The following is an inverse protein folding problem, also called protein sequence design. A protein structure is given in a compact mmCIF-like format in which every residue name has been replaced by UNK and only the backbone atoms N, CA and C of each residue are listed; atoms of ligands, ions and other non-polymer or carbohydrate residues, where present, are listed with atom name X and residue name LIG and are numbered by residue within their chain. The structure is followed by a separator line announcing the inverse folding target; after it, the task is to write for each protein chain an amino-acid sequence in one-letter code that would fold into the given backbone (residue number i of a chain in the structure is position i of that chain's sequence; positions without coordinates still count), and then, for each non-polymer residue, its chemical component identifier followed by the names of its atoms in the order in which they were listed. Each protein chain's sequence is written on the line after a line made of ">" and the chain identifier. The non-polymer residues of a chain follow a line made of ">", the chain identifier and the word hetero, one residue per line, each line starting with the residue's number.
data_IF_909330308981
#
_entry.id   IF_909330308981
#
_cell.length_a   1.000
_cell.length_b   1.000
_cell.length_c   1.000
_cell.angle_alpha   90.00
_cell.angle_beta   90.00
_cell.angle_gamma   90.00
#
_symmetry.space_group_name_H-M   'P 1'
#
loop_
_entity.id
_entity.type
_entity.pdbx_description
1 polymer ?
#
# COMPACT_ATOMS: atom_id res chain seq x y z
N UNK A 1 -0.54 28.97 20.00
CA UNK A 1 -0.83 28.51 19.42
C UNK A 1 -2.13 27.50 19.64
N UNK A 2 -3.15 27.63 19.08
CA UNK A 2 -4.50 26.89 19.56
C UNK A 2 -4.73 25.92 18.79
N UNK A 3 -4.43 24.81 19.78
CA UNK A 3 -4.45 23.14 19.61
C UNK A 3 -6.24 23.01 18.73
N UNK A 4 -6.04 22.40 17.89
CA UNK A 4 -7.34 21.98 16.98
C UNK A 4 -7.78 21.03 17.28
N UNK A 5 -8.27 20.96 18.43
CA UNK A 5 -9.29 19.63 18.63
C UNK A 5 -10.53 19.28 17.89
N UNK A 6 -10.60 18.36 17.27
CA UNK A 6 -11.73 17.61 16.41
C UNK A 6 -12.61 16.59 17.14
N UNK A 7 -13.95 17.17 17.29
CA UNK A 7 -14.85 15.83 17.67
C UNK A 7 -15.61 14.88 16.65
N UNK A 8 -15.00 13.55 17.08
CA UNK A 8 -14.89 12.96 15.87
C UNK A 8 -16.13 11.65 16.10
N UNK A 9 -16.92 11.40 15.23
CA UNK A 9 -18.14 10.17 15.53
C UNK A 9 -18.15 9.05 14.41
N UNK A 10 -17.47 7.87 15.41
CA UNK A 10 -17.16 6.61 14.68
C UNK A 10 -18.53 5.83 13.89
N UNK A 11 -19.95 6.13 14.11
CA UNK A 11 -20.77 5.49 13.43
C UNK A 11 -20.82 6.07 11.94
N UNK A 12 -21.11 4.87 10.73
CA UNK A 12 -21.28 4.76 9.88
C UNK A 12 -21.99 5.14 9.14
N UNK A 13 -23.26 5.83 9.75
CA UNK A 13 -24.68 6.73 9.63
C UNK A 13 -24.34 8.24 10.04
N UNK A 14 -23.35 8.30 10.53
CA UNK A 14 -23.27 9.99 11.24
C UNK A 14 -22.53 11.01 10.43
N UNK A 15 -23.17 12.07 9.92
CA UNK A 15 -22.57 13.01 9.16
C UNK A 15 -22.53 14.06 9.98
N UNK A 16 -21.66 15.08 9.73
CA UNK A 16 -21.35 16.47 10.40
C UNK A 16 -21.52 17.43 9.64
N UNK A 17 -22.90 18.01 10.13
CA UNK A 17 -24.02 19.26 9.46
C UNK A 17 -23.56 20.22 10.58
N UNK A 18 -23.42 21.49 9.56
CA UNK A 18 -23.32 22.90 10.55
C UNK A 18 -22.39 22.83 12.18
N UNK A 19 -21.41 21.78 11.91
CA UNK A 19 -20.93 22.01 13.17
C UNK A 19 -20.94 20.82 14.42
N UNK A 20 -22.31 20.63 14.13
CA UNK A 20 -22.73 19.16 15.11
C UNK A 20 -22.95 17.82 14.30
N UNK A 21 -23.04 16.35 14.91
CA UNK A 21 -22.98 15.38 14.55
C UNK A 21 -24.57 15.23 14.72
N UNK A 22 -24.89 14.16 13.61
CA UNK A 22 -26.30 13.77 13.59
C UNK A 22 -26.95 12.92 14.06
N UNK A 23 -25.87 12.20 15.31
CA UNK A 23 -26.15 10.76 15.90
C UNK A 23 -26.64 11.29 17.37
N UNK A 24 -26.43 12.53 17.58
CA UNK A 24 -27.08 13.00 19.09
C UNK A 24 -26.52 12.67 20.82
N UNK A 25 -24.91 11.82 19.73
CA UNK A 25 -24.23 11.36 21.22
C UNK A 25 -23.28 12.08 21.29
N UNK A 26 -22.28 11.90 22.67
CA UNK A 26 -20.92 12.75 22.80
C UNK A 26 -19.99 11.77 21.94
N UNK A 27 -18.95 12.51 21.21
CA UNK A 27 -17.82 12.49 20.38
C UNK A 27 -16.80 12.85 20.97
N UNK A 28 -15.83 11.55 21.25
CA UNK A 28 -14.41 11.30 21.90
C UNK A 28 -13.30 12.56 21.03
N UNK A 29 -13.38 13.50 21.73
CA UNK A 29 -12.32 14.66 21.39
C UNK A 29 -10.44 14.11 20.71
N UNK A 30 -10.29 14.04 19.57
CA UNK A 30 -8.99 14.15 19.05
C UNK A 30 -8.03 15.53 19.19
N UNK A 31 -6.87 15.52 19.63
CA UNK A 31 -5.75 16.32 19.83
C UNK A 31 -4.89 16.04 18.56
N UNK A 32 -5.18 16.98 17.74
CA UNK A 32 -4.08 17.23 16.48
C UNK A 32 -3.25 17.98 16.59
N UNK A 33 -2.04 17.10 16.99
CA UNK A 33 -0.66 17.91 16.50
C UNK A 33 -0.02 18.68 15.39
N UNK A 34 -0.02 19.81 15.45
CA UNK A 34 -0.07 20.21 14.28
C UNK A 34 1.16 19.92 12.95
N UNK A 35 0.83 19.46 11.92
CA UNK A 35 1.33 19.82 10.70
C UNK A 35 0.60 20.36 9.98
N UNK A 36 1.04 21.45 9.60
CA UNK A 36 0.85 22.06 9.04
C UNK A 36 0.91 22.20 7.51
N UNK A 37 -0.31 22.54 6.88
CA UNK A 37 -0.86 22.28 4.79
C UNK A 37 0.45 23.10 3.91
N UNK A 38 1.33 23.85 4.93
CA UNK A 38 2.86 23.72 4.10
C UNK A 38 3.23 23.10 4.38
N UNK A 39 3.49 21.79 4.99
CA UNK A 39 4.43 20.71 5.10
C UNK A 39 3.78 19.59 4.30
N UNK A 40 2.61 19.92 4.30
CA UNK A 40 1.59 18.46 3.40
C UNK A 40 1.97 19.26 1.84
N UNK A 41 1.70 20.40 1.80
CA UNK A 41 2.14 21.00 0.44
C UNK A 41 3.50 20.64 -0.41
N UNK A 42 4.92 20.46 0.46
CA UNK A 42 6.17 19.71 0.59
C UNK A 42 6.25 18.46 -0.40
N UNK A 43 5.19 18.06 0.45
CA UNK A 43 5.24 16.06 0.19
C UNK A 43 4.68 16.29 -1.17
N UNK A 44 3.58 16.95 -1.46
CA UNK A 44 2.62 17.23 -2.67
C UNK A 44 4.00 17.76 -3.80
N UNK A 45 5.38 17.33 -4.08
CA UNK A 45 5.70 18.08 -5.30
C UNK A 45 4.43 19.26 -6.06
N UNK A 46 5.07 20.07 -6.48
CA UNK A 46 4.61 20.87 -7.64
C UNK A 46 5.48 21.21 -9.04
N UNK A 47 4.52 20.72 -9.81
CA UNK A 47 4.48 21.49 -11.12
C UNK A 47 4.88 20.81 -12.15
N UNK A 48 4.17 20.68 -13.50
CA UNK A 48 4.11 20.90 -14.50
C UNK A 48 2.65 21.40 -15.10
N UNK A 49 2.31 22.64 -15.71
CA UNK A 49 1.15 23.27 -16.31
C UNK A 49 1.35 22.50 -17.67
N UNK A 50 0.27 21.88 -18.14
CA UNK A 50 -1.00 22.48 -18.31
C UNK A 50 -2.03 21.58 -19.18
N UNK A 51 -3.63 21.89 -18.86
CA UNK A 51 -4.11 22.73 -20.62
C UNK A 51 -5.10 21.06 -20.58
N UNK A 52 -6.27 20.34 -20.18
CA UNK A 52 -7.23 19.88 -20.60
C UNK A 52 -8.83 20.58 -19.91
N UNK A 53 -9.35 21.60 -20.34
CA UNK A 53 -10.88 21.87 -19.85
C UNK A 53 -11.60 20.53 -20.36
N UNK A 54 -12.52 20.20 -19.10
CA UNK A 54 -13.50 19.80 -19.14
C UNK A 54 -14.48 20.36 -18.00
N UNK A 55 -15.58 20.59 -18.65
CA UNK A 55 -16.59 21.94 -17.71
C UNK A 55 -16.99 20.52 -16.82
N UNK A 56 -17.20 21.40 -15.54
CA UNK A 56 -18.63 21.39 -14.21
C UNK A 56 -19.97 21.47 -15.47
N UNK A 57 -20.66 20.09 -15.66
CA UNK A 57 -21.96 20.31 -14.99
C UNK A 57 -22.89 19.10 -14.81
N UNK A 58 -23.83 18.92 -13.79
CA UNK A 58 -25.10 18.31 -14.35
C UNK A 58 -24.98 17.03 -13.00
N UNK A 59 -24.82 17.80 -11.73
CA UNK A 59 -25.90 16.45 -10.68
C UNK A 59 -27.10 15.96 -11.64
N UNK A 60 -27.11 14.73 -12.13
CA UNK A 60 -28.33 14.02 -12.14
C UNK A 60 -28.52 12.73 -11.21
N UNK A 61 -29.52 12.88 -10.70
CA UNK A 61 -30.18 11.73 -9.43
C UNK A 61 -30.58 10.91 -10.52
N UNK A 62 -30.46 9.40 -9.70
CA UNK A 62 -31.00 8.69 -10.03
C UNK A 62 -30.47 7.41 -9.01
N UNK A 63 -31.21 7.21 -7.96
CA UNK A 63 -30.95 6.11 -6.96
C UNK A 63 -31.97 4.70 -7.85
N UNK A 64 -30.98 3.69 -8.01
CA UNK A 64 -31.49 2.71 -8.16
C UNK A 64 -30.55 1.48 -7.14
N UNK A 65 -31.71 1.46 -6.23
CA UNK A 65 -31.16 0.59 -5.36
C UNK A 65 -31.29 -1.06 -6.20
N UNK A 66 -29.90 -1.50 -6.13
CA UNK A 66 -29.38 -2.81 -6.37
C UNK A 66 -28.99 -3.22 -5.31
N UNK A 67 -29.56 -4.19 -4.68
CA UNK A 67 -28.64 -5.27 -3.87
C UNK A 67 -27.53 -5.82 -4.00
N UNK A 68 -26.43 -5.28 -4.01
CA UNK A 68 -24.56 -5.99 -4.34
C UNK A 68 -24.56 -7.07 -2.91
N UNK A 69 -24.92 -8.19 -3.39
CA UNK A 69 -24.40 -9.02 -2.62
C UNK A 69 -22.30 -8.70 -2.87
N UNK A 70 -21.65 -8.49 -1.48
CA UNK A 70 -20.53 -8.50 -1.67
C UNK A 70 -19.94 -9.04 -2.13
N UNK A 71 -19.54 -9.80 -2.87
CA UNK A 71 -18.52 -10.87 -3.44
C UNK A 71 -16.95 -10.01 -3.48
N UNK A 72 -16.56 -10.54 -2.24
CA UNK A 72 -14.77 -9.59 -1.68
C UNK A 72 -14.26 -10.97 -3.24
N UNK A 73 -12.94 -10.05 -3.67
CA UNK A 73 -12.62 -10.86 -4.74
C UNK A 73 -11.29 -12.40 -3.75
N UNK A 74 -11.69 -13.41 -3.97
CA UNK A 74 -11.44 -14.37 -4.02
C UNK A 74 -9.59 -14.27 -3.98
N UNK A 75 -9.06 -14.45 -3.44
CA UNK A 75 -7.24 -14.44 -3.62
C UNK A 75 -6.66 -16.00 -3.84
N UNK A 76 -6.08 -15.95 -5.13
CA UNK A 76 -5.86 -17.71 -5.45
C UNK A 76 -4.88 -18.31 -4.15
N UNK A 77 -5.11 -17.58 -3.03
CA UNK A 77 -3.74 -18.99 -1.99
C UNK A 77 -5.12 -18.52 -1.15
N UNK A 78 -6.54 -18.24 -0.79
CA UNK A 78 -7.44 -18.52 0.17
C UNK A 78 -7.18 -20.20 0.84
N UNK A 79 -7.28 -20.08 1.36
CA UNK A 79 -6.34 -21.53 2.59
C UNK A 79 -5.29 -22.04 2.61
N UNK A 80 -4.22 -21.14 1.81
CA UNK A 80 -2.90 -21.40 1.99
C UNK A 80 -2.50 -22.00 3.69
N UNK A 81 -1.63 -22.35 4.28
CA UNK A 81 -1.27 -23.05 5.09
C UNK A 81 -0.75 -21.72 6.17
N UNK A 82 0.18 -20.63 5.43
CA UNK A 82 -0.06 -19.68 6.31
C UNK A 82 -1.13 -18.66 7.08
N UNK A 83 -2.17 -18.44 6.40
CA UNK A 83 -3.62 -18.12 7.06
C UNK A 83 -3.79 -18.23 8.02
N UNK A 84 -2.96 -18.89 9.45
CA UNK A 84 -3.25 -19.57 10.49
C UNK A 84 -2.91 -18.41 11.27
N UNK A 85 -1.57 -17.78 10.91
CA UNK A 85 -1.34 -16.78 11.82
C UNK A 85 -1.93 -15.35 11.76
N UNK A 86 -2.54 -14.96 11.41
CA UNK A 86 -3.20 -13.82 11.12
C UNK A 86 -4.84 -14.52 10.58
N UNK A 87 -5.26 -15.12 10.99
CA UNK A 87 -6.79 -15.65 10.61
C UNK A 87 -7.59 -14.64 10.83
N UNK A 88 -7.65 -13.77 12.32
CA UNK A 88 -8.53 -12.74 12.38
C UNK A 88 -8.96 -11.38 11.31
N UNK A 89 -7.75 -12.03 10.67
CA UNK A 89 -7.65 -10.17 9.39
C UNK A 89 -7.66 -10.67 8.44
N UNK A 90 -8.14 -12.31 8.37
CA UNK A 90 -7.97 -12.62 6.36
C UNK A 90 -9.28 -12.34 6.11
N UNK A 91 -10.28 -11.48 6.60
CA UNK A 91 -11.45 -11.19 6.38
C UNK A 91 -11.08 -9.67 5.68
N UNK A 92 -10.27 -8.87 6.08
CA UNK A 92 -9.65 -7.72 5.90
C UNK A 92 -8.96 -7.25 4.85
N UNK A 93 -8.78 -8.39 3.98
CA UNK A 93 -7.43 -7.96 2.47
C UNK A 93 -7.74 -8.71 1.56
N UNK A 94 -7.84 -8.41 0.21
CA UNK A 94 -7.88 -8.71 -0.86
C UNK A 94 -6.44 -8.69 -1.91
N UNK A 95 -6.89 -9.44 -2.93
CA UNK A 95 -6.27 -8.66 -4.28
C UNK A 95 -6.93 -7.61 -4.99
N UNK A 96 -6.36 -6.01 -5.07
CA UNK A 96 -7.44 -5.71 -5.80
C UNK A 96 -7.15 -5.67 -7.29
N UNK A 97 -8.10 -5.31 -8.11
CA UNK A 97 -7.89 -5.52 -9.70
C UNK A 97 -6.73 -3.59 -9.75
N UNK A 98 -5.53 -4.65 -10.95
CA UNK A 98 -4.63 -3.01 -10.70
C UNK A 98 -4.21 -2.51 -12.42
N UNK A 99 -5.93 -2.86 -13.10
CA UNK A 99 -5.91 -2.99 -14.63
C UNK A 99 -6.15 -1.26 -15.10
N UNK A 100 -6.57 -0.52 -14.30
CA UNK A 100 -7.26 0.80 -14.32
C UNK A 100 -5.72 1.45 -13.71
N UNK A 101 -5.14 0.99 -13.35
CA UNK A 101 -3.87 1.92 -12.48
C UNK A 101 -3.05 2.58 -13.47
N UNK A 102 -2.50 3.40 -13.70
CA UNK A 102 -1.86 4.48 -14.75
C UNK A 102 -0.24 4.53 -14.30
N UNK A 103 0.47 3.97 -15.36
CA UNK A 103 1.74 3.84 -15.11
C UNK A 103 2.57 4.46 -16.49
N UNK A 104 3.96 4.62 -16.02
CA UNK A 104 4.41 5.22 -17.50
C UNK A 104 4.56 4.69 -18.70
N UNK A 105 4.46 5.17 -19.60
CA UNK A 105 3.78 4.54 -21.17
C UNK A 105 5.31 4.03 -21.69
N UNK A 106 5.24 3.00 -22.91
CA UNK A 106 6.26 2.71 -23.38
C UNK A 106 7.16 3.85 -24.15
N UNK A 107 6.46 4.98 -24.60
CA UNK A 107 7.09 6.12 -24.99
C UNK A 107 7.22 7.49 -23.89
N UNK A 108 7.05 7.15 -22.54
CA UNK A 108 7.35 7.75 -22.01
C UNK A 108 7.84 9.06 -21.86
N UNK A 109 9.22 8.98 -21.75
CA UNK A 109 10.51 9.60 -21.75
C UNK A 109 10.37 10.79 -23.02
N UNK A 110 9.26 10.63 -24.11
CA UNK A 110 9.29 11.62 -25.43
C UNK A 110 7.55 12.28 -24.77
N UNK A 111 6.84 11.68 -24.66
CA UNK A 111 5.16 12.07 -24.39
C UNK A 111 4.47 12.24 -23.02
N UNK A 112 5.80 11.67 -22.11
CA UNK A 112 5.39 12.01 -20.89
C UNK A 112 3.24 11.54 -20.40
N UNK A 113 3.17 10.72 -21.09
CA UNK A 113 2.14 9.97 -20.98
C UNK A 113 1.97 8.47 -20.55
N UNK A 114 0.81 8.62 -19.11
CA UNK A 114 0.73 7.59 -18.71
C UNK A 114 -0.23 5.98 -19.14
N UNK A 115 -0.33 5.40 -19.12
CA UNK A 115 -1.22 4.34 -19.54
C UNK A 115 -1.52 3.46 -18.88
N UNK A 116 -2.74 2.51 -19.00
CA UNK A 116 -3.07 1.38 -17.87
C UNK A 116 -2.36 0.03 -17.75
N UNK A 117 -1.72 0.20 -16.63
CA UNK A 117 -1.16 -0.92 -16.43
C UNK A 117 -1.28 -2.40 -16.76
N UNK A 118 -2.30 -2.57 -16.88
CA UNK A 118 -3.55 -4.25 -17.06
C UNK A 118 -2.86 -4.73 -15.82
N UNK A 119 -2.80 -6.19 -15.81
CA UNK A 119 -2.69 -7.07 -14.57
C UNK A 119 -1.12 -7.06 -13.75
N UNK A 120 -1.31 -7.38 -12.84
CA UNK A 120 -0.29 -6.88 -11.64
C UNK A 120 1.11 -7.99 -12.04
N UNK A 121 1.43 -8.49 -12.25
CA UNK A 121 3.12 -9.24 -12.49
C UNK A 121 2.85 -10.39 -11.10
N UNK A 122 2.83 -9.58 -10.35
CA UNK A 122 2.91 -10.74 -8.80
C UNK A 122 1.84 -11.03 -8.32
N UNK A 123 1.21 -12.39 -7.36
CA UNK A 123 0.22 -12.55 -6.78
C UNK A 123 0.30 -12.36 -5.37
N UNK A 124 -0.64 -11.79 -4.98
CA UNK A 124 -0.86 -11.22 -2.95
C UNK A 124 -0.86 -13.31 -2.63
N UNK A 125 0.17 -13.41 -1.50
CA UNK A 125 0.31 -14.70 -0.97
C UNK A 125 -0.78 -14.17 0.41
N UNK A 126 -0.59 -12.94 1.36
CA UNK A 126 -0.59 -13.03 2.78
C UNK A 126 -0.69 -11.62 3.06
N UNK A 127 -0.96 -11.05 3.99
CA UNK A 127 -0.79 -10.02 4.91
C UNK A 127 -0.90 -10.99 6.63
N UNK A 128 0.29 -10.74 6.97
CA UNK A 128 0.08 -10.36 8.63
C UNK A 128 -0.09 -9.41 9.41
N UNK A 129 -0.25 -9.07 10.59
CA UNK A 129 -0.37 -8.12 11.32
C UNK A 129 -0.08 -8.53 12.52
N UNK A 130 1.41 -8.08 13.11
CA UNK A 130 2.48 -8.32 13.81
C UNK A 130 2.73 -6.82 15.39
N UNK A 131 2.79 -7.10 16.10
CA UNK A 131 2.68 -6.74 17.57
C UNK A 131 4.35 -6.90 17.83
N UNK A 132 5.40 -5.85 18.13
CA UNK A 132 6.61 -6.20 18.75
C UNK A 132 7.16 -5.88 20.12
N UNK A 133 7.79 -6.07 20.91
CA UNK A 133 8.10 -5.60 22.18
C UNK A 133 9.14 -4.47 21.92
N UNK A 134 10.04 -4.50 20.87
CA UNK A 134 11.05 -2.91 20.20
C UNK A 134 10.94 -2.92 18.86
N UNK A 135 11.28 -1.34 18.30
CA UNK A 135 11.18 -1.06 17.32
C UNK A 135 12.31 -2.14 16.18
N UNK A 136 13.25 -2.40 16.70
CA UNK A 136 14.32 -2.72 15.77
C UNK A 136 14.16 -4.71 15.79
N UNK A 137 13.33 -4.93 16.66
CA UNK A 137 12.49 -6.61 16.17
C UNK A 137 11.51 -6.46 14.95
N UNK A 138 11.27 -5.50 14.51
CA UNK A 138 10.60 -5.39 13.52
C UNK A 138 11.31 -5.41 12.01
N UNK A 139 12.76 -5.44 11.96
CA UNK A 139 13.16 -5.31 10.63
C UNK A 139 13.81 -7.08 10.64
N UNK A 140 14.12 -7.14 8.89
CA UNK A 140 14.70 -8.45 8.75
C UNK A 140 13.39 -9.11 8.96
N UNK A 141 12.57 -9.21 9.22
CA UNK A 141 11.17 -10.21 9.78
C UNK A 141 11.49 -11.51 8.66
N UNK A 142 11.67 -11.35 7.60
CA UNK A 142 12.13 -12.99 6.58
C UNK A 142 12.99 -14.16 7.34
N UNK A 143 13.29 -13.34 8.12
CA UNK A 143 14.37 -14.69 8.80
C UNK A 143 13.55 -15.09 9.81
N UNK A 144 12.84 -14.13 10.41
CA UNK A 144 12.05 -14.98 11.81
C UNK A 144 10.84 -15.60 11.07
N UNK A 145 10.44 -15.19 9.95
CA UNK A 145 9.61 -15.67 9.30
C UNK A 145 9.77 -17.16 8.69
N UNK A 146 10.60 -17.90 8.25
CA UNK A 146 11.32 -18.82 7.79
C UNK A 146 11.36 -20.04 8.55
N UNK A 147 11.17 -19.76 9.94
CA UNK A 147 11.25 -20.50 11.30
C UNK A 147 9.99 -20.57 12.04
N UNK A 148 8.99 -19.99 11.32
CA UNK A 148 7.35 -19.74 11.99
C UNK A 148 7.24 -21.37 11.44
N UNK A 149 6.29 -22.11 12.12
CA UNK A 149 5.45 -23.12 11.57
C UNK A 149 4.61 -22.58 10.65
N UNK A 150 4.05 -23.29 9.54
CA UNK A 150 3.38 -22.88 7.89
C UNK A 150 4.07 -21.79 7.35
N UNK A 151 5.36 -21.42 7.68
CA UNK A 151 6.25 -20.66 6.82
C UNK A 151 5.86 -20.00 5.49
N UNK A 152 5.43 -19.20 5.30
CA UNK A 152 4.92 -18.23 3.63
C UNK A 152 6.56 -19.04 2.83
N UNK A 153 7.56 -18.17 3.40
CA UNK A 153 8.51 -18.44 2.27
C UNK A 153 9.47 -20.22 2.53
N UNK A 154 9.32 -20.86 3.66
CA UNK A 154 9.11 -21.94 3.31
C UNK A 154 8.45 -22.67 2.44
N UNK A 155 7.12 -22.22 2.21
CA UNK A 155 6.03 -23.10 1.37
C UNK A 155 6.61 -22.57 -0.05
N UNK A 156 6.73 -21.15 -0.18
CA UNK A 156 6.97 -20.51 -1.67
C UNK A 156 8.34 -21.39 -2.25
N UNK A 157 9.35 -21.58 -1.64
CA UNK A 157 10.40 -22.16 -2.08
C UNK A 157 10.65 -23.41 -2.27
N UNK A 158 9.04 -24.37 -1.35
CA UNK A 158 9.33 -25.73 -1.93
C UNK A 158 7.98 -26.05 -3.09
N UNK A 159 7.16 -24.92 -3.12
CA UNK A 159 6.05 -25.02 -4.44
C UNK A 159 6.64 -24.01 -5.91
N UNK A 160 7.00 -23.21 -5.63
CA UNK A 160 7.11 -21.99 -6.32
C UNK A 160 9.14 -21.88 -6.41
N UNK A 161 9.86 -22.45 -6.59
CA UNK A 161 11.62 -22.89 -6.42
C UNK A 161 12.46 -21.81 -7.51
N UNK A 162 11.26 -21.00 -8.50
CA UNK A 162 11.96 -20.45 -9.38
C UNK A 162 11.21 -18.98 -8.95
N UNK A 163 10.63 -18.79 -8.24
CA UNK A 163 10.08 -18.01 -8.16
C UNK A 163 10.29 -16.95 -6.44
N UNK A 164 10.32 -15.71 -6.55
CA UNK A 164 10.69 -15.10 -5.22
C UNK A 164 9.39 -14.45 -4.81
N UNK A 165 9.58 -14.46 -3.00
CA UNK A 165 8.48 -13.48 -2.51
C UNK A 165 9.41 -12.26 -2.45
N UNK A 166 8.09 -11.09 -2.69
CA UNK A 166 8.40 -9.60 -2.53
C UNK A 166 7.54 -9.32 -0.90
N UNK A 167 8.11 -9.08 -0.19
CA UNK A 167 7.52 -8.32 1.37
C UNK A 167 7.78 -7.18 1.01
N UNK A 168 6.72 -6.59 1.60
CA UNK A 168 6.80 -5.03 1.78
C UNK A 168 6.17 -5.15 3.40
N UNK A 169 6.81 -5.13 4.44
CA UNK A 169 6.83 -4.00 6.28
C UNK A 169 6.35 -3.26 6.27
N UNK A 170 5.43 -2.48 6.68
CA UNK A 170 4.67 -1.57 6.95
C UNK A 170 4.67 -1.05 8.45
N UNK A 171 6.18 -0.78 8.92
CA UNK A 171 5.89 -0.64 10.48
C UNK A 171 5.25 1.15 10.72
N UNK A 172 4.15 0.67 11.49
CA UNK A 172 3.66 1.26 11.77
C UNK A 172 4.22 2.42 13.11
N UNK A 173 3.67 3.69 12.75
CA UNK A 173 3.65 5.04 13.92
C UNK A 173 3.37 4.59 15.23
N UNK A 174 3.33 3.87 16.02
CA UNK A 174 2.58 3.34 17.64
C UNK A 174 3.61 3.07 18.20
N UNK A 175 3.19 3.41 19.54
CA UNK A 175 3.38 2.41 21.06
C UNK A 175 3.93 1.35 21.06
N UNK A 176 3.07 0.67 20.56
CA UNK A 176 2.71 -1.66 20.32
C UNK A 176 3.59 -1.69 19.02
N UNK A 177 4.61 -0.87 18.36
CA UNK A 177 5.44 -0.85 17.43
C UNK A 177 4.98 -2.12 16.16
N UNK A 178 3.45 -1.85 15.76
CA UNK A 178 2.93 -2.22 15.36
C UNK A 178 3.31 -3.04 13.52
N UNK A 179 3.55 -4.10 12.84
CA UNK A 179 3.61 -4.11 11.84
C UNK A 179 2.61 -4.40 10.64
N UNK A 180 2.35 -3.90 9.34
CA UNK A 180 1.25 -4.65 8.63
C UNK A 180 2.50 -5.39 7.53
N UNK A 181 2.99 -7.11 7.69
CA UNK A 181 3.77 -7.68 6.76
C UNK A 181 2.60 -8.11 5.19
N UNK A 182 3.27 -8.08 3.93
CA UNK A 182 2.15 -7.93 2.84
C UNK A 182 3.31 -8.68 1.90
N UNK A 183 2.78 -10.06 1.76
CA UNK A 183 3.78 -10.64 0.72
C UNK A 183 2.86 -10.78 -0.55
N UNK A 184 4.46 -10.91 -1.32
CA UNK A 184 3.20 -11.26 -2.76
C UNK A 184 4.59 -12.17 -3.64
N UNK A 185 3.87 -13.23 -4.64
CA UNK A 185 4.70 -13.78 -5.02
C UNK A 185 5.08 -13.74 -6.33
N UNK A 186 6.43 -13.53 -6.81
CA UNK A 186 6.78 -12.65 -7.86
C UNK A 186 7.02 -14.30 -9.20
N UNK A 187 6.44 -14.46 -10.12
CA UNK A 187 6.86 -15.38 -11.05
C UNK A 187 8.03 -14.91 -11.67
N UNK A 188 9.27 -15.93 -12.13
CA UNK A 188 10.27 -15.63 -12.83
C UNK A 188 9.40 -15.36 -14.12
N UNK A 189 10.85 -14.84 -14.86
CA UNK A 189 10.63 -13.93 -16.09
C UNK A 189 9.71 -15.58 -17.17
N UNK A 190 8.68 -14.91 -17.98
CA UNK A 190 8.50 -15.91 -19.04
C UNK A 190 9.06 -16.15 -20.31
N UNK A 191 8.77 -17.39 -20.84
CA UNK A 191 10.27 -17.89 -21.73
C UNK A 191 9.98 -17.03 -22.45
N UNK A 192 8.95 -16.15 -23.31
CA UNK A 192 9.13 -15.10 -23.98
C UNK A 192 8.84 -13.78 -23.55
N UNK A 193 9.86 -13.43 -22.67
CA UNK A 193 9.25 -12.12 -21.95
C UNK A 193 9.14 -10.86 -23.29
N UNK A 194 9.61 -10.84 -24.27
CA UNK A 194 9.46 -9.81 -24.84
C UNK A 194 7.57 -9.67 -25.68
N UNK A 195 7.77 -10.77 -26.07
CA UNK A 195 5.80 -11.04 -26.59
C UNK A 195 4.82 -10.94 -25.32
N UNK A 196 5.23 -11.47 -24.42
CA UNK A 196 4.41 -10.98 -23.39
C UNK A 196 4.61 -9.29 -22.38
N UNK A 197 5.37 -8.20 -23.55
CA UNK A 197 5.77 -6.78 -22.56
C UNK A 197 5.53 -7.11 -20.97
N UNK A 198 6.86 -8.35 -20.70
CA UNK A 198 7.40 -8.01 -19.19
C UNK A 198 9.26 -8.04 -19.08
N UNK A 199 9.54 -7.95 -20.23
CA UNK A 199 10.63 -7.81 -20.42
C UNK A 199 11.53 -6.60 -19.51
N UNK A 200 11.31 -6.19 -19.99
CA UNK A 200 11.56 -4.53 -18.83
C UNK A 200 11.48 -4.78 -17.63
N UNK A 201 10.22 -4.88 -17.19
CA UNK A 201 9.88 -5.39 -15.84
C UNK A 201 10.46 -6.62 -14.80
N UNK A 202 10.81 -7.39 -15.60
CA UNK A 202 11.63 -8.79 -15.01
C UNK A 202 13.56 -7.64 -15.19
N UNK A 203 13.54 -7.15 -16.08
CA UNK A 203 15.08 -6.75 -15.91
C UNK A 203 15.32 -5.51 -14.46
N UNK A 204 14.51 -4.86 -14.98
CA UNK A 204 14.17 -3.50 -13.76
C UNK A 204 14.07 -4.29 -12.57
N UNK A 205 13.23 -5.40 -11.85
CA UNK A 205 12.86 -5.98 -10.93
C UNK A 205 14.45 -7.06 -10.36
N UNK A 206 14.71 -7.38 -11.68
CA UNK A 206 16.19 -8.65 -11.11
C UNK A 206 17.37 -7.36 -10.82
N UNK A 207 17.61 -6.14 -11.69
CA UNK A 207 18.43 -5.48 -10.90
C UNK A 207 18.22 -5.12 -9.40
N UNK A 208 17.01 -4.44 -9.27
CA UNK A 208 16.42 -3.83 -8.24
C UNK A 208 16.49 -4.60 -6.91
N UNK A 209 16.20 -5.95 -6.86
CA UNK A 209 16.67 -7.17 -5.97
C UNK A 209 18.22 -7.19 -6.02
N UNK A 210 19.03 -7.34 -6.89
CA UNK A 210 19.99 -8.15 -6.55
C UNK A 210 21.64 -7.68 -7.04
N UNK A 211 21.62 -6.09 -8.12
CA UNK A 211 22.43 -5.59 -8.43
C UNK A 211 22.53 -4.05 -7.46
N UNK A 212 21.43 -3.86 -7.31
CA UNK A 212 21.40 -2.01 -7.18
C UNK A 212 22.11 -2.00 -5.64
N UNK A 213 22.26 -0.77 -5.35
CA UNK A 213 22.37 -0.03 -4.14
C UNK A 213 21.38 0.37 -3.44
N UNK A 214 21.07 0.77 -1.97
CA UNK A 214 19.88 1.33 -1.58
C UNK A 214 19.68 3.09 -2.24
N UNK A 215 20.37 3.82 -2.66
CA UNK A 215 20.19 4.70 -3.45
C UNK A 215 19.60 4.04 -4.46
N UNK A 216 20.17 3.30 -5.73
CA UNK A 216 19.15 2.74 -6.60
C UNK A 216 17.98 2.84 -6.40
N UNK A 217 17.69 2.26 -4.93
CA UNK A 217 16.63 0.89 -4.61
C UNK A 217 15.61 2.42 -4.52
N UNK A 218 16.32 3.01 -3.13
CA UNK A 218 15.10 4.59 -2.74
C UNK A 218 14.81 5.32 -3.84
N UNK A 219 15.43 5.82 -5.15
CA UNK A 219 14.54 6.02 -6.20
C UNK A 219 13.96 5.40 -7.47
N UNK A 220 13.46 4.25 -6.98
CA UNK A 220 12.68 3.36 -8.03
C UNK A 220 11.78 2.83 -7.55
N UNK A 221 11.48 2.55 -6.16
CA UNK A 221 10.24 1.78 -5.67
C UNK A 221 9.15 2.81 -5.26
N UNK A 222 7.88 2.69 -6.11
CA UNK A 222 7.24 3.44 -5.97
C UNK A 222 5.77 2.84 -5.13
N UNK A 223 5.01 3.01 -4.22
CA UNK A 223 4.18 2.97 -3.67
C UNK A 223 2.95 3.98 -4.14
N UNK A 224 1.71 3.49 -4.68
CA UNK A 224 0.06 4.04 -5.46
C UNK A 224 -0.74 3.72 -4.53
N UNK A 225 -1.12 4.83 -3.63
CA UNK A 225 -2.35 4.36 -2.42
C UNK A 225 -3.42 5.09 -3.15
N UNK A 226 -4.48 4.18 -3.16
CA UNK A 226 -5.86 4.66 -3.37
C UNK A 226 -7.18 4.46 -2.10
N UNK A 227 -7.32 5.79 -2.11
CA UNK A 227 -8.45 5.62 -0.63
C UNK A 227 -9.97 5.57 -1.43
N UNK A 228 -9.96 3.57 -1.11
CA UNK A 228 -11.69 3.68 -1.63
C UNK A 228 -12.80 4.04 -0.70
N UNK A 229 -12.69 4.00 0.70
CA UNK A 229 -13.25 4.31 1.53
C UNK A 229 -12.65 4.94 3.06
N UNK A 230 -13.46 5.94 3.12
CA UNK A 230 -12.86 6.64 4.74
C UNK A 230 -13.60 7.76 4.71
N UNK A 231 -12.94 8.71 5.68
CA UNK A 231 -13.56 10.00 5.99
C UNK A 231 -12.62 11.23 4.84
N UNK A 232 -13.63 11.81 4.40
CA UNK A 232 -12.95 13.43 3.72
C UNK A 232 -11.62 13.83 3.85
N UNK A 233 -10.97 13.98 5.27
CA UNK A 233 -10.17 14.28 5.60
C UNK A 233 -8.85 13.42 5.16
N UNK A 234 -9.17 12.26 4.90
CA UNK A 234 -8.12 11.11 4.72
C UNK A 234 -8.02 11.25 3.14
N UNK A 235 -9.14 11.79 2.05
CA UNK A 235 -8.86 12.21 0.56
C UNK A 235 -7.59 12.87 0.54
N UNK A 236 -7.94 14.04 0.95
CA UNK A 236 -7.02 15.12 0.82
C UNK A 236 -5.42 15.00 1.62
N UNK A 237 -5.32 14.16 2.55
CA UNK A 237 -3.99 13.69 2.71
C UNK A 237 -3.51 12.56 1.81
N UNK A 238 -3.98 11.60 1.88
CA UNK A 238 -3.28 10.32 0.58
C UNK A 238 -4.23 10.55 -0.55
N UNK A 239 -3.16 11.49 -1.11
CA UNK A 239 -3.68 11.85 -2.86
C UNK A 239 -3.15 10.72 -3.02
N UNK A 240 -4.45 10.27 -4.47
CA UNK A 240 -4.03 8.98 -5.16
C UNK A 240 -3.15 9.52 -5.74
N UNK A 241 -1.88 9.63 -5.96
CA UNK A 241 -0.60 9.60 -6.67
C UNK A 241 0.62 8.92 -6.45
N UNK A 242 1.26 8.39 -7.11
CA UNK A 242 2.58 7.40 -6.74
C UNK A 242 3.43 8.43 -6.21
N UNK A 243 4.14 7.68 -5.18
CA UNK A 243 5.29 8.20 -4.62
C UNK A 243 6.47 7.54 -4.45
N UNK A 244 7.61 7.61 -4.88
CA UNK A 244 8.85 7.12 -4.34
C UNK A 244 9.02 7.12 -2.71
N UNK A 245 8.98 6.44 -2.22
CA UNK A 245 8.98 6.53 -0.66
C UNK A 245 10.30 6.00 -0.14
N UNK A 246 11.38 6.25 -0.93
CA UNK A 246 12.68 6.02 -0.16
C UNK A 246 13.54 7.40 -0.31
N UNK A 247 13.15 8.12 -0.77
CA UNK A 247 13.22 9.73 -0.63
C UNK A 247 12.42 10.32 0.41
N UNK A 248 11.91 9.80 0.55
CA UNK A 248 10.77 10.26 1.64
C UNK A 248 10.33 9.43 3.48
N UNK A 249 10.98 7.82 3.22
CA UNK A 249 11.00 7.33 4.55
C UNK A 249 12.21 6.62 4.52
N UNK A 250 12.71 6.75 5.88
CA UNK A 250 13.87 5.66 6.02
C UNK A 250 13.42 3.98 5.26
N UNK A 251 14.35 3.52 4.39
CA UNK A 251 13.71 2.43 4.21
C UNK A 251 14.93 1.75 3.99
N UNK A 252 14.70 -0.35 4.81
CA UNK A 252 16.03 -0.99 5.14
C UNK A 252 15.26 -2.37 3.93
N UNK A 253 16.01 -3.12 3.42
CA UNK A 253 16.41 -3.57 1.94
C UNK A 253 16.92 -4.75 2.74
N UNK A 254 16.33 -5.88 2.28
CA UNK A 254 17.08 -7.61 2.65
C UNK A 254 16.56 -8.33 1.48
N UNK A 255 17.94 -8.77 0.91
CA UNK A 255 17.62 -9.75 -0.32
C UNK A 255 18.17 -10.95 0.24
N UNK A 256 17.61 -12.11 -0.55
CA UNK A 256 18.00 -13.31 -0.46
C UNK A 256 17.44 -14.42 -1.95
N UNK A 257 18.05 -15.56 -2.07
CA UNK A 257 17.73 -15.54 -3.40
C UNK A 257 16.08 -16.11 -3.54
N UNK A 258 15.38 -16.47 -2.25
CA UNK A 258 13.87 -16.81 -2.40
C UNK A 258 13.04 -15.91 -2.09
N UNK A 259 13.39 -14.50 -1.52
CA UNK A 259 13.00 -13.05 -1.23
C UNK A 259 13.25 -12.20 -0.93
N UNK A 260 13.05 -10.95 -1.38
CA UNK A 260 13.21 -9.29 -1.25
C UNK A 260 12.00 -9.04 -0.34
N UNK A 261 12.59 -8.28 0.96
CA UNK A 261 12.30 -7.53 1.85
C UNK A 261 12.36 -6.11 2.18
N UNK A 262 11.02 -5.40 1.74
CA UNK A 262 11.45 -3.90 1.88
C UNK A 262 10.80 -3.73 3.38
N UNK A 263 11.20 -2.92 4.21
CA UNK A 263 11.22 -2.12 5.57
C UNK A 263 10.70 -1.15 5.49
N UNK A 264 9.30 -0.42 5.41
CA UNK A 264 8.59 0.93 4.96
C UNK A 264 8.77 1.56 6.51
N UNK A 265 9.84 2.54 7.35
CA UNK A 265 9.47 3.13 8.73
C UNK A 265 9.18 4.30 8.56
N UNK A 266 7.44 4.67 8.68
CA UNK A 266 6.49 5.39 8.72
C UNK A 266 6.78 6.57 9.54
N UNK A 267 7.16 6.21 10.63
CA UNK A 267 7.72 7.13 11.94
C UNK A 267 9.01 8.03 11.62
N UNK A 268 9.43 7.56 10.72
CA UNK A 268 11.07 8.40 10.01
C UNK A 268 10.69 9.98 9.64
N UNK A 269 9.41 9.94 9.19
CA UNK A 269 8.91 11.40 8.61
C UNK A 269 7.82 11.92 9.37
N UNK A 270 8.16 13.05 10.06
CA UNK A 270 6.71 13.70 10.57
C UNK A 270 5.32 13.90 9.60
N UNK A 271 5.72 14.36 8.58
CA UNK A 271 4.58 14.14 7.84
C UNK A 271 3.70 12.31 7.36
N UNK A 272 4.61 11.66 6.95
CA UNK A 272 4.30 9.96 6.97
C UNK A 272 3.97 9.64 8.32
N UNK A 273 4.50 10.07 9.57
CA UNK A 273 3.99 9.91 11.19
C UNK A 273 2.25 9.86 11.20
N UNK A 274 2.42 11.94 10.91
CA UNK A 274 1.11 12.11 11.04
C UNK A 274 -0.20 11.69 10.06
N UNK A 275 0.30 11.32 9.04
CA UNK A 275 -0.56 10.48 7.74
C UNK A 275 -0.86 9.15 8.10
N UNK A 276 0.18 8.55 8.73
CA UNK A 276 -0.13 6.85 9.37
C UNK A 276 -0.83 7.22 10.47
N UNK A 277 -0.54 7.40 11.58
CA UNK A 277 -1.44 7.77 12.44
C UNK A 277 -2.90 7.87 12.49
N UNK A 278 -3.01 8.75 11.55
CA UNK A 278 -4.78 8.86 10.82
C UNK A 278 -5.57 8.20 10.32
N UNK A 279 -4.28 7.42 9.29
CA UNK A 279 -4.90 6.34 8.73
C UNK A 279 -5.49 4.90 9.89
N UNK A 280 -4.27 4.64 10.81
CA UNK A 280 -4.38 3.97 11.82
C UNK A 280 -5.99 4.05 12.57
N UNK A 281 -6.22 5.34 13.16
CA UNK A 281 -7.48 6.13 14.01
C UNK A 281 -8.80 5.51 13.43
N UNK A 282 -8.67 5.62 11.98
CA UNK A 282 -9.56 5.12 11.32
C UNK A 282 -9.40 3.69 10.72
N UNK A 283 -8.75 2.86 11.11
CA UNK A 283 -8.14 1.41 10.03
C UNK A 283 -9.11 0.97 10.13
N UNK A 284 -9.92 0.45 11.01
CA UNK A 284 -12.02 -0.22 10.93
C UNK A 284 -12.57 0.38 10.45
N UNK A 285 -12.62 1.48 9.63
CA UNK A 285 -13.58 2.34 9.22
C UNK A 285 -12.76 2.60 7.36
N UNK A 286 -11.57 2.32 7.31
CA UNK A 286 -11.04 2.29 5.65
C UNK A 286 -10.87 1.61 5.13
N UNK A 287 -11.36 2.05 3.59
CA UNK A 287 -10.78 0.30 2.88
C UNK A 287 -9.82 1.33 1.56
N UNK A 288 -8.82 0.81 1.53
CA UNK A 288 -7.49 1.40 0.58
C UNK A 288 -6.70 0.18 -0.11
N UNK A 289 -6.57 0.90 -1.34
CA UNK A 289 -5.93 0.37 -2.21
C UNK A 289 -4.53 0.23 -2.31
N UNK A 290 -3.68 -0.34 -1.77
CA UNK A 290 -2.07 -0.43 -2.22
C UNK A 290 -1.61 -0.44 -3.54
N UNK A 291 -0.73 -0.05 -4.10
CA UNK A 291 -0.41 -0.53 -5.94
C UNK A 291 1.41 -0.68 -5.61
N UNK A 292 2.51 -1.57 -5.96
CA UNK A 292 3.85 -1.22 -5.85
C UNK A 292 4.09 -1.28 -7.41
N UNK A 293 5.15 -0.85 -7.64
CA UNK A 293 5.53 -0.51 -8.85
C UNK A 293 7.39 0.07 -8.69
N UNK A 294 7.65 -0.36 -10.10
CA UNK A 294 9.21 0.10 -10.20
C UNK A 294 9.31 1.42 -11.01
N UNK A 295 10.09 2.56 -10.75
CA UNK A 295 10.37 3.70 -11.49
C UNK A 295 10.91 3.07 -12.54
N UNK A 296 10.89 3.01 -13.99
CA UNK A 296 11.73 2.99 -15.28
C UNK A 296 11.71 4.39 -15.28
N UNK A 297 13.39 4.70 -15.87
CA UNK A 297 14.27 6.12 -16.04
C UNK A 297 14.61 6.46 -17.36
N UNK A 298 14.28 5.48 -18.06
CA UNK A 298 14.81 5.25 -19.35
C UNK A 298 14.17 4.19 -20.17
N UNK A 299 14.03 4.21 -21.79
CA UNK A 299 13.34 3.87 -22.45
C UNK A 299 13.46 1.67 -22.21
N UNK A 300 14.87 1.70 -21.86
CA UNK A 300 14.67 -0.34 -21.62
C UNK A 300 13.88 -0.77 -20.33
N UNK A 301 13.71 0.11 -19.61
CA UNK A 301 13.49 0.03 -18.41
C UNK A 301 11.59 0.56 -18.52
N UNK A 302 10.87 0.87 -19.59
CA UNK A 302 9.59 0.98 -19.81
C UNK A 302 9.26 0.16 -20.86
N UNK A 303 7.38 -0.46 -20.70
CA UNK A 303 6.46 0.36 -20.04
C UNK A 303 6.64 -0.22 -18.24
N UNK A 304 6.67 0.66 -17.14
CA UNK A 304 6.19 0.46 -16.79
C UNK A 304 5.16 -0.66 -16.06
N UNK A 305 5.19 -1.53 -15.38
CA UNK A 305 3.90 -2.52 -14.56
C UNK A 305 3.73 -2.97 -13.46
N UNK A 306 2.15 -3.21 -12.62
CA UNK A 306 1.99 -2.68 -11.32
C UNK A 306 2.74 -4.98 -11.12
N UNK A 307 4.05 -4.39 -9.81
CA UNK A 307 4.55 -5.60 -8.96
C UNK A 307 3.57 -6.07 -8.86
N UNK A 308 2.39 -5.48 -7.59
CA UNK A 308 1.46 -6.35 -6.79
C UNK A 308 0.20 -5.08 -5.71
N UNK A 309 -0.67 -5.32 -5.80
CA UNK A 309 -1.15 -4.81 -5.33
C UNK A 309 -2.21 -5.54 -3.32
N UNK A 310 -2.33 -4.70 -2.94
CA UNK A 310 -3.22 -4.98 -1.51
C UNK A 310 -4.11 -4.57 -1.27
N UNK A 311 -5.70 -4.74 -1.19
CA UNK A 311 -6.93 -3.93 -0.73
C UNK A 311 -6.96 -4.54 0.96
N UNK A 312 -6.94 -3.19 1.47
CA UNK A 312 -7.31 -3.62 3.12
C UNK A 312 -8.11 -2.47 3.90
N UNK A 313 -9.41 -3.72 4.18
CA UNK A 313 -10.55 -3.15 4.18
C UNK A 313 -11.22 -3.49 6.41
N UNK A 314 -10.97 -2.18 6.45
CA UNK A 314 -11.92 -1.77 7.76
C UNK A 314 -10.72 -2.73 8.41
N UNK A 315 -9.45 -2.78 8.54
CA UNK A 315 -8.56 -3.45 9.51
C UNK A 315 -8.58 -3.67 11.04
N UNK A 316 -8.91 -4.36 11.56
CA UNK A 316 -9.09 -4.13 12.95
C UNK A 316 -7.61 -4.71 13.59
N UNK A 317 -6.88 -3.50 14.12
CA UNK A 317 -5.34 -3.29 14.38
C UNK A 317 -5.14 -4.21 15.86
N UNK A 318 -6.05 -4.36 16.69
CA UNK A 318 -6.30 -4.92 17.81
C UNK A 318 -5.88 -6.43 17.81
N UNK A 319 -6.28 -6.89 16.56
CA UNK A 319 -5.88 -8.20 16.11
C UNK A 319 -4.33 -8.78 15.76
N UNK A 320 -3.44 -7.61 16.31
CA UNK A 320 -2.18 -7.97 15.81
C UNK A 320 -1.73 -8.98 17.02
N UNK A 321 -1.13 -10.00 16.85
CA UNK A 321 -0.54 -11.42 17.41
C UNK A 321 1.39 -10.61 17.90
N UNK A 322 2.10 -11.29 18.56
CA UNK A 322 2.97 -11.38 18.85
C UNK A 322 3.71 -12.45 18.10
N UNK A 323 4.68 -11.85 17.10
CA UNK A 323 5.70 -12.36 15.97
C UNK A 323 6.75 -13.38 17.27
N UNK A 324 6.10 -14.70 16.85
CA UNK A 324 6.69 -15.84 17.73
C UNK A 324 7.88 -16.80 17.07
#
# INVERSE_FOLDING_TARGET
>A
MSTSSVQICRRKSCTRLDLEWSCGFPHDTMEMNSVTIEDLDKYIEPNNKEQGVVSSDVWGTDITTSDSDNVVPSSEFNDAPFAVHSRGIRKMWAEPDSSGVLVRGKTYMDDLVKVPAGKAIGKLLHVDLWRFETAEERHHLAMKEETRPNSVLVYCREMFPDSRVFIVNIELPNTDNLSIVIYWLIPPAPKNPEEEGTAAFHRLFNRFCDEGDDDFRNNRFKLIPNLVEGPWILQTLVPNRPALTGNKLTQRYFCRSNYFELDLDVASSTAAQYIGSMCQSWASYLQMHLYLTLQGENEDELQERILGGVDVSYLNLELATEFS
#
